data_IF_231501774876
#
_entry.id   IF_231501774876
#
_cell.length_a   1.000
_cell.length_b   1.000
_cell.length_c   1.000
_cell.angle_alpha   90.00
_cell.angle_beta   90.00
_cell.angle_gamma   90.00
#
_symmetry.space_group_name_H-M   'P 1'
#
loop_
_entity.id
_entity.type
_entity.pdbx_description
1 polymer ?
#
# COMPACT_ATOMS: atom_id res chain seq x y z
N UNK A 1 22.00 -6.71 9.16
CA UNK A 1 22.05 -5.25 8.71
C UNK A 1 23.75 -5.01 8.10
N UNK A 2 24.08 -6.17 8.55
CA UNK A 2 25.58 -5.86 8.31
C UNK A 2 26.06 -6.26 6.94
N UNK A 3 24.94 -6.23 5.88
CA UNK A 3 25.49 -6.53 4.45
C UNK A 3 24.64 -5.60 3.32
N UNK A 4 23.81 -4.11 3.65
CA UNK A 4 23.83 -3.25 2.95
C UNK A 4 25.12 -2.45 2.22
N UNK A 5 24.79 -2.72 0.66
CA UNK A 5 26.09 -2.12 0.23
C UNK A 5 26.17 -0.75 0.39
N UNK A 6 27.34 -0.39 1.17
CA UNK A 6 27.92 0.73 0.81
C UNK A 6 27.83 1.89 -0.15
N UNK A 7 26.41 1.95 -0.47
CA UNK A 7 27.06 2.85 -1.81
C UNK A 7 26.93 4.57 -1.37
N UNK A 8 28.11 5.24 -1.48
CA UNK A 8 28.49 6.43 -1.56
C UNK A 8 27.88 7.40 -0.96
N UNK A 9 27.04 7.28 -2.01
CA UNK A 9 25.37 8.47 -2.20
C UNK A 9 24.54 8.37 -0.67
N UNK A 10 24.56 7.49 -0.32
CA UNK A 10 23.51 6.82 0.90
C UNK A 10 23.83 7.02 1.90
N UNK A 11 22.99 7.24 3.13
CA UNK A 11 23.05 7.06 4.56
C UNK A 11 21.68 6.47 5.30
N UNK A 12 21.92 5.14 5.89
CA UNK A 12 21.22 4.45 6.60
C UNK A 12 20.43 4.63 7.71
N UNK A 13 19.51 4.63 8.48
CA UNK A 13 19.18 4.67 10.21
C UNK A 13 18.12 3.85 9.80
N UNK A 14 17.82 3.51 11.11
CA UNK A 14 17.22 2.06 11.51
C UNK A 14 16.08 3.03 12.68
N UNK A 15 14.70 3.67 12.17
CA UNK A 15 13.76 4.10 13.06
C UNK A 15 12.87 3.28 14.00
N UNK A 16 12.72 2.01 13.54
CA UNK A 16 12.36 1.04 14.30
C UNK A 16 12.96 -0.40 14.10
N UNK A 17 12.39 -1.51 14.76
CA UNK A 17 13.21 -2.84 15.07
C UNK A 17 12.33 -3.32 13.06
N UNK A 18 11.82 -2.25 12.41
CA UNK A 18 11.50 -3.25 11.17
C UNK A 18 11.56 -1.98 9.91
N UNK A 19 11.37 -0.69 10.23
CA UNK A 19 11.39 0.72 9.44
C UNK A 19 12.97 0.78 9.13
N UNK A 20 13.58 1.26 7.76
CA UNK A 20 15.32 1.90 7.21
C UNK A 20 14.53 2.89 6.64
N UNK A 21 15.07 4.02 7.53
CA UNK A 21 15.02 5.33 6.68
C UNK A 21 16.42 5.40 5.52
N UNK A 22 16.53 5.47 4.68
CA UNK A 22 17.91 5.96 3.55
C UNK A 22 17.44 7.42 3.04
N UNK A 23 18.54 8.40 3.07
CA UNK A 23 18.96 10.02 3.13
C UNK A 23 20.01 9.83 1.79
N UNK A 24 19.76 10.42 0.82
CA UNK A 24 20.61 10.73 -0.26
C UNK A 24 21.73 11.89 0.24
N UNK A 25 22.79 11.92 0.17
CA UNK A 25 23.51 12.68 0.10
C UNK A 25 23.58 13.79 -1.32
N UNK A 26 23.47 13.54 -2.23
CA UNK A 26 22.90 13.88 -3.48
C UNK A 26 22.06 13.69 -4.28
N UNK A 27 20.36 14.69 -3.77
CA UNK A 27 18.90 14.20 -4.02
C UNK A 27 18.94 13.35 -5.66
N UNK A 28 18.47 12.55 -5.68
CA UNK A 28 17.74 11.95 -7.12
C UNK A 28 16.98 12.62 -8.17
N UNK A 29 17.25 13.25 -9.32
CA UNK A 29 16.18 14.03 -9.91
C UNK A 29 15.68 13.09 -10.63
N UNK A 30 14.22 12.92 -10.63
CA UNK A 30 13.10 11.85 -11.26
C UNK A 30 12.93 12.94 -12.76
N UNK A 31 12.49 12.19 -13.50
CA UNK A 31 11.58 12.85 -14.83
C UNK A 31 10.35 13.77 -14.20
N UNK A 32 9.66 13.29 -13.49
CA UNK A 32 8.22 13.56 -13.23
C UNK A 32 8.02 12.54 -11.72
N UNK A 33 7.45 13.45 -10.62
CA UNK A 33 7.25 13.15 -9.10
C UNK A 33 5.55 12.61 -9.40
N UNK A 34 5.32 13.60 -10.44
CA UNK A 34 3.53 13.29 -10.66
C UNK A 34 3.25 11.94 -11.39
N UNK A 35 3.75 11.17 -11.40
CA UNK A 35 3.57 10.10 -12.54
C UNK A 35 3.96 8.62 -12.09
N UNK A 36 3.16 7.67 -12.04
CA UNK A 36 3.66 6.06 -11.62
C UNK A 36 5.04 5.76 -12.02
N UNK A 37 5.50 5.47 -13.27
CA UNK A 37 6.19 5.35 -14.12
C UNK A 37 7.86 5.50 -13.66
N UNK A 38 8.12 7.10 -13.24
CA UNK A 38 9.26 7.02 -12.65
C UNK A 38 9.33 7.49 -11.36
N UNK A 39 8.71 7.25 -10.57
CA UNK A 39 8.56 6.43 -9.21
C UNK A 39 8.93 5.12 -9.16
N UNK A 40 8.10 4.27 -10.41
CA UNK A 40 8.30 2.69 -10.25
C UNK A 40 9.72 2.44 -10.84
N UNK A 41 10.55 3.18 -11.55
CA UNK A 41 11.91 3.19 -12.26
C UNK A 41 12.91 3.59 -10.68
N UNK A 42 12.56 4.30 -9.50
CA UNK A 42 13.18 4.81 -8.95
C UNK A 42 12.82 3.33 -7.59
N UNK A 43 11.92 3.01 -7.33
CA UNK A 43 11.72 1.76 -6.61
C UNK A 43 12.93 0.50 -7.31
N UNK A 44 12.79 0.44 -8.20
CA UNK A 44 13.23 -0.80 -8.94
C UNK A 44 14.93 -0.85 -9.11
N UNK A 45 15.57 0.92 -8.64
CA UNK A 45 16.75 1.13 -8.87
C UNK A 45 17.08 1.43 -7.55
N UNK A 46 17.03 1.78 -6.61
CA UNK A 46 17.28 2.52 -5.21
C UNK A 46 16.69 1.43 -4.06
N UNK A 47 15.25 0.81 -3.73
CA UNK A 47 15.11 0.45 -3.23
C UNK A 47 14.76 -1.01 -2.91
N UNK A 48 15.36 -1.38 -1.53
CA UNK A 48 15.21 -3.32 -1.58
C UNK A 48 14.08 -3.80 -2.25
N UNK A 49 14.22 -4.77 -2.84
CA UNK A 49 12.97 -5.53 -3.67
C UNK A 49 11.74 -4.65 -3.76
N UNK A 50 11.93 -3.25 -4.49
CA UNK A 50 11.51 -2.66 -4.93
C UNK A 50 10.21 -2.76 -5.77
N UNK A 51 10.46 -3.61 -6.62
CA UNK A 51 9.39 -4.37 -7.67
C UNK A 51 8.39 -5.09 -6.47
N UNK A 52 8.22 -5.20 -5.38
CA UNK A 52 7.22 -6.16 -4.92
C UNK A 52 6.66 -5.13 -4.01
N UNK A 53 6.49 -3.77 -4.75
CA UNK A 53 5.71 -2.89 -3.88
C UNK A 53 4.44 -2.02 -5.51
N UNK A 54 3.63 -2.03 -5.09
CA UNK A 54 2.79 -1.24 -5.84
C UNK A 54 2.45 0.22 -5.31
N UNK A 55 2.43 1.40 -6.34
CA UNK A 55 2.39 2.90 -6.23
C UNK A 55 0.98 2.77 -5.74
N UNK A 56 0.48 3.29 -4.11
CA UNK A 56 -0.72 3.69 -4.10
C UNK A 56 -1.30 4.92 -4.11
N UNK A 57 -0.44 6.12 -3.56
CA UNK A 57 -0.87 7.37 -3.70
C UNK A 57 0.22 8.11 -4.07
N UNK A 58 -0.06 9.22 -4.77
CA UNK A 58 1.06 10.82 -5.09
C UNK A 58 0.48 11.40 -4.10
N UNK A 59 0.66 11.86 -3.13
CA UNK A 59 0.68 13.45 -2.27
C UNK A 59 1.59 14.66 -2.86
N UNK A 60 0.92 15.42 -3.94
CA UNK A 60 1.77 16.21 -4.33
C UNK A 60 2.13 17.38 -3.17
N UNK A 61 0.96 17.67 -2.34
CA UNK A 61 1.04 18.37 -1.30
C UNK A 61 2.15 18.56 -0.04
N UNK A 62 2.00 17.16 0.41
CA UNK A 62 2.84 16.84 1.13
C UNK A 62 4.56 16.07 0.51
N UNK A 63 4.19 16.25 -0.94
CA UNK A 63 5.75 15.76 -1.69
C UNK A 63 6.22 14.76 -1.38
N UNK A 64 5.04 13.02 -1.21
CA UNK A 64 5.34 11.79 -0.87
C UNK A 64 4.40 11.29 -1.86
N UNK A 65 5.41 10.03 -1.86
CA UNK A 65 4.68 8.79 -3.08
C UNK A 65 4.40 7.70 -1.69
N UNK A 66 3.22 7.00 -1.78
CA UNK A 66 3.41 5.83 -0.87
C UNK A 66 2.68 4.75 -1.73
N UNK A 67 3.88 3.70 -1.25
CA UNK A 67 3.68 2.12 -1.79
C UNK A 67 3.40 1.38 -0.92
N UNK A 68 2.59 0.46 -1.13
CA UNK A 68 2.64 -0.77 -0.16
C UNK A 68 2.91 -2.46 -1.17
N UNK A 69 3.52 -3.01 -0.22
CA UNK A 69 4.05 -4.73 -0.66
C UNK A 69 2.87 -5.34 -0.88
N UNK A 70 3.26 -6.34 -2.08
CA UNK A 70 2.67 -7.31 -2.80
C UNK A 70 3.05 -8.25 -2.27
N UNK A 71 1.58 -9.37 -2.38
CA UNK A 71 2.19 -10.90 -1.86
C UNK A 71 1.43 -11.66 -2.61
N UNK A 72 2.03 -12.35 -3.98
CA UNK A 72 1.39 -13.51 -4.64
C UNK A 72 0.53 -12.32 -5.52
N UNK A 73 1.01 -11.65 -5.79
CA UNK A 73 0.49 -10.25 -6.65
C UNK A 73 -0.74 -9.63 -6.43
N UNK A 74 -0.83 -9.50 -4.87
CA UNK A 74 -1.97 -8.76 -4.44
C UNK A 74 -1.57 -7.69 -3.31
N UNK A 75 -2.36 -6.59 -3.55
CA UNK A 75 -1.42 -5.62 -2.63
C UNK A 75 -2.14 -5.85 -1.00
N UNK A 76 -1.15 -5.47 0.15
CA UNK A 76 -1.22 -5.50 1.56
C UNK A 76 -1.79 -4.11 2.17
N UNK A 77 -3.52 -3.72 1.51
CA UNK A 77 -3.68 -2.73 2.22
C UNK A 77 -3.61 -2.17 3.26
N UNK A 78 -2.88 -0.74 3.40
CA UNK A 78 -2.62 -0.08 4.51
C UNK A 78 -1.69 -1.01 5.82
N UNK A 79 -0.77 -1.89 5.13
CA UNK A 79 0.18 -2.16 5.89
C UNK A 79 1.22 -1.94 6.20
N UNK A 80 1.41 -0.90 7.14
CA UNK A 80 2.68 -0.19 7.77
C UNK A 80 4.03 -0.88 8.38
N UNK A 81 3.78 -1.80 8.12
CA UNK A 81 5.07 -2.93 8.00
C UNK A 81 5.62 -3.73 6.51
N UNK A 82 4.75 -3.21 5.67
CA UNK A 82 4.99 -3.54 4.12
C UNK A 82 4.93 -2.36 3.19
N UNK A 83 5.57 -1.12 3.41
CA UNK A 83 5.25 -0.21 3.03
C UNK A 83 6.65 0.25 2.87
N UNK A 84 6.67 1.62 1.46
CA UNK A 84 7.82 2.46 1.32
C UNK A 84 7.10 4.01 1.26
N UNK A 85 7.84 4.43 1.80
CA UNK A 85 7.27 6.26 1.57
C UNK A 85 8.53 7.03 0.95
N UNK A 86 8.31 7.75 -0.42
CA UNK A 86 9.68 7.77 -1.70
C UNK A 86 9.23 9.44 -0.82
N UNK A 87 10.15 10.45 -0.55
CA UNK A 87 10.09 11.94 -0.15
C UNK A 87 11.13 12.97 -1.21
N UNK A 88 10.87 14.15 -1.57
CA UNK A 88 11.05 14.62 -2.71
C UNK A 88 11.05 16.28 -2.47
N UNK A 89 12.14 16.88 -2.86
CA UNK A 89 11.92 18.63 -2.89
C UNK A 89 11.22 19.05 -3.57
N UNK A 90 11.24 20.71 -3.22
CA UNK A 90 10.81 21.53 -4.58
C UNK A 90 11.41 21.59 -5.69
N UNK A 91 12.80 20.61 -5.90
CA UNK A 91 12.57 20.16 -7.49
C UNK A 91 12.23 19.36 -8.08
N UNK A 92 11.59 18.50 -7.42
CA UNK A 92 10.96 17.20 -7.57
C UNK A 92 12.05 15.94 -7.14
N UNK A 93 13.20 16.11 -6.30
CA UNK A 93 14.15 15.30 -6.44
C UNK A 93 14.32 15.15 -4.76
N UNK A 94 14.18 13.25 -5.23
CA UNK A 94 13.68 12.50 -4.18
C UNK A 94 15.50 12.42 -3.12
N UNK A 95 14.81 13.17 -1.91
CA UNK A 95 16.11 13.29 -1.07
C UNK A 95 16.50 12.29 -0.12
N UNK A 96 15.12 11.42 0.32
CA UNK A 96 14.83 10.29 1.25
C UNK A 96 13.71 9.17 0.88
N UNK A 97 13.94 8.30 1.49
CA UNK A 97 12.77 7.14 1.31
C UNK A 97 12.71 6.11 3.13
N UNK A 98 11.82 6.06 2.83
CA UNK A 98 11.32 4.86 4.14
C UNK A 98 10.94 3.43 3.79
N UNK A 99 11.45 2.87 4.37
CA UNK A 99 10.83 1.12 4.01
C UNK A 99 11.01 0.14 5.44
N UNK A 100 9.77 -0.23 5.04
CA UNK A 100 8.90 -1.21 5.96
C UNK A 100 8.99 -2.90 5.19
N UNK A 101 9.38 -3.65 4.95
CA UNK A 101 9.20 -4.95 4.83
C UNK A 101 8.79 -6.48 5.42
N UNK A 102 7.79 -7.10 4.99
CA UNK A 102 7.51 -8.07 6.05
C UNK A 102 7.75 -9.62 4.97
N UNK A 103 8.36 -9.97 5.91
CA UNK A 103 9.22 -11.36 4.92
C UNK A 103 8.65 -12.43 5.96
N UNK A 104 9.35 -13.57 5.19
CA UNK A 104 8.55 -14.98 5.61
C UNK A 104 6.58 -15.29 5.43
N UNK A 105 6.28 -14.48 4.61
CA UNK A 105 4.47 -14.64 4.29
C UNK A 105 4.46 -16.47 4.13
N UNK A 106 3.23 -16.92 4.73
CA UNK A 106 3.03 -17.85 4.46
C UNK A 106 1.95 -18.39 4.61
N UNK A 107 1.32 -18.95 3.63
CA UNK A 107 0.19 -19.02 3.49
C UNK A 107 -0.56 -20.39 4.31
N UNK A 108 -1.91 -19.85 5.01
CA UNK A 108 -2.61 -20.73 5.90
C UNK A 108 -3.52 -21.35 5.54
N UNK A 109 -3.62 -22.65 4.78
CA UNK A 109 -4.64 -23.19 4.41
C UNK A 109 -5.86 -23.10 5.09
N UNK A 110 -6.82 -22.69 4.46
CA UNK A 110 -8.17 -22.49 5.56
C UNK A 110 -8.87 -23.35 4.17
N UNK A 111 -10.13 -23.75 5.02
CA UNK A 111 -11.45 -24.28 4.11
C UNK A 111 -12.26 -23.41 3.68
N UNK A 112 -12.27 -21.72 3.84
CA UNK A 112 -13.07 -21.40 3.53
C UNK A 112 -13.31 -20.48 1.93
N UNK A 113 -14.08 -20.61 1.26
CA UNK A 113 -13.96 -20.07 -0.21
C UNK A 113 -13.98 -18.41 -0.08
N UNK A 114 -13.57 -17.47 -1.01
CA UNK A 114 -13.13 -16.57 -1.36
C UNK A 114 -15.03 -16.06 -2.23
N UNK A 115 -15.58 -14.83 -1.38
CA UNK A 115 -17.18 -14.55 -1.90
C UNK A 115 -16.50 -14.37 -3.17
N UNK A 116 -16.95 -13.86 -4.47
CA UNK A 116 -17.11 -13.97 -5.62
C UNK A 116 -17.34 -12.17 -5.52
N UNK A 117 -16.60 -11.24 -6.85
CA UNK A 117 -16.99 -9.93 -6.48
C UNK A 117 -18.01 -9.14 -7.05
N UNK A 118 -19.18 -9.99 -7.07
CA UNK A 118 -20.44 -9.47 -7.37
C UNK A 118 -21.30 -9.71 -6.24
N UNK A 119 -20.97 -10.39 -5.77
CA UNK A 119 -21.34 -11.15 -3.68
C UNK A 119 -21.08 -9.56 -2.74
N UNK A 120 -20.05 -9.33 -3.19
CA UNK A 120 -18.95 -7.85 -2.54
C UNK A 120 -20.18 -6.65 -3.19
N UNK A 121 -20.25 -6.44 -4.47
CA UNK A 121 -21.39 -5.12 -4.87
C UNK A 121 -22.39 -5.33 -4.23
N UNK A 122 -23.21 -6.28 -4.05
CA UNK A 122 -24.66 -6.28 -3.16
C UNK A 122 -24.59 -6.47 -2.12
N UNK A 123 -23.05 -6.79 -1.34
CA UNK A 123 -23.04 -6.39 0.06
C UNK A 123 -22.87 -4.80 0.44
N UNK A 124 -22.30 -3.90 -0.50
CA UNK A 124 -22.49 -2.53 -0.32
C UNK A 124 -23.50 -1.88 -0.75
N UNK A 125 -24.30 -2.45 -1.82
CA UNK A 125 -25.68 -1.88 -1.93
C UNK A 125 -26.84 -2.06 -1.16
N UNK A 126 -26.40 -3.63 -0.29
CA UNK A 126 -27.37 -3.63 0.29
C UNK A 126 -26.99 -2.71 2.09
N UNK A 127 -26.27 -1.99 2.05
CA UNK A 127 -25.39 -1.52 2.98
C UNK A 127 -25.61 0.34 3.10
N UNK A 128 -26.61 0.18 2.01
CA UNK A 128 -26.48 1.75 1.09
C UNK A 128 -25.45 2.49 0.86
N UNK A 129 -24.12 1.99 0.72
CA UNK A 129 -22.80 2.60 0.57
C UNK A 129 -22.65 2.47 -1.18
N UNK A 130 -23.48 2.47 -2.00
CA UNK A 130 -23.35 2.70 -3.38
C UNK A 130 -24.63 3.40 -3.77
N UNK A 131 -23.99 4.60 -3.94
CA UNK A 131 -25.01 5.85 -4.14
C UNK A 131 -25.58 5.47 -5.80
N UNK A 132 -26.84 6.05 -6.20
CA UNK A 132 -27.44 5.73 -7.28
C UNK A 132 -26.52 6.91 -8.26
N UNK A 133 -26.30 6.27 -9.43
CA UNK A 133 -25.70 6.24 -10.91
C UNK A 133 -23.83 6.71 -10.36
N UNK A 134 -23.69 6.18 -9.70
CA UNK A 134 -22.40 5.69 -8.51
C UNK A 134 -21.82 4.74 -9.76
N UNK A 135 -20.76 5.02 -10.44
CA UNK A 135 -19.58 3.73 -11.27
C UNK A 135 -18.11 3.44 -10.58
N UNK A 136 -18.49 1.89 -10.70
CA UNK A 136 -17.40 0.88 -9.85
C UNK A 136 -16.42 0.90 -11.10
N UNK A 137 -15.73 2.13 -10.74
CA UNK A 137 -14.02 2.16 -11.54
C UNK A 137 -13.04 0.72 -10.95
N UNK A 138 -13.35 -0.18 -10.01
CA UNK A 138 -12.29 -0.93 -9.61
C UNK A 138 -12.87 -2.12 -8.54
N UNK A 139 -12.62 -3.14 -8.84
CA UNK A 139 -12.81 -4.24 -7.49
C UNK A 139 -11.32 -5.25 -7.59
N UNK A 140 -10.89 -4.88 -6.57
CA UNK A 140 -9.56 -5.78 -6.74
C UNK A 140 -9.47 -6.49 -5.27
N UNK A 141 -8.49 -8.04 -5.14
CA UNK A 141 -8.31 -8.65 -4.28
C UNK A 141 -7.21 -8.32 -3.78
N UNK A 142 -7.24 -8.28 -2.49
CA UNK A 142 -5.80 -7.89 -1.49
C UNK A 142 -5.67 -8.74 -0.31
N UNK A 143 -5.01 -8.00 0.64
CA UNK A 143 -5.03 -8.42 1.75
C UNK A 143 -4.60 -7.47 2.87
N UNK A 144 -6.05 -7.87 4.24
CA UNK A 144 -5.78 -6.24 5.11
C UNK A 144 -4.89 -7.38 6.30
N UNK A 145 -4.23 -6.51 7.47
CA UNK A 145 -4.14 -7.19 8.68
C UNK A 145 -5.54 -6.43 9.42
N UNK A 146 -5.93 -7.27 10.10
CA UNK A 146 -7.51 -7.38 11.03
C UNK A 146 -6.70 -7.55 12.87
N UNK A 147 -5.50 -8.34 12.52
CA UNK A 147 -5.36 -8.20 14.06
C UNK A 147 -3.68 -8.22 13.72
N UNK A 148 -3.31 -7.24 14.78
CA UNK A 148 -2.12 -7.01 14.98
C UNK A 148 -1.47 -7.76 16.06
N UNK A 149 -0.54 -8.18 16.00
CA UNK A 149 -0.01 -8.93 17.68
C UNK A 149 1.69 -8.04 16.70
N UNK A 150 1.95 -8.12 18.03
CA UNK A 150 3.31 -7.78 17.91
C UNK A 150 4.45 -7.75 17.24
N UNK A 151 4.64 -9.32 16.87
CA UNK A 151 5.52 -10.41 16.18
C UNK A 151 4.63 -10.70 14.65
N UNK A 152 4.05 -11.25 14.71
CA UNK A 152 3.25 -11.72 13.66
C UNK A 152 1.77 -11.03 13.19
N UNK A 153 1.86 -10.99 11.97
CA UNK A 153 0.40 -10.64 11.53
C UNK A 153 -0.57 -11.30 10.28
N UNK A 154 -1.71 -11.28 10.99
CA UNK A 154 -2.74 -12.57 10.03
C UNK A 154 -2.90 -11.36 8.92
N UNK A 155 -2.76 -11.70 7.60
CA UNK A 155 -3.34 -11.17 6.88
C UNK A 155 -4.68 -11.64 6.06
N UNK A 156 -5.82 -10.95 6.07
CA UNK A 156 -6.85 -12.23 5.73
C UNK A 156 -7.13 -10.92 4.19
N UNK A 157 -7.68 -11.96 3.03
CA UNK A 157 -7.82 -11.71 1.89
C UNK A 157 -9.64 -10.13 2.30
N UNK A 158 -8.99 -9.14 1.04
CA UNK A 158 -9.59 -8.49 1.27
C UNK A 158 -10.38 -7.99 0.27
N UNK A 159 -11.04 -7.55 -0.30
CA UNK A 159 -11.58 -6.79 -1.66
C UNK A 159 -11.74 -5.55 -1.47
N UNK A 160 -10.69 -4.48 -2.36
CA UNK A 160 -10.77 -3.21 -2.41
C UNK A 160 -11.67 -2.70 -3.49
N UNK A 161 -13.06 -2.16 -3.17
CA UNK A 161 -13.81 -1.79 -4.16
C UNK A 161 -13.32 -0.16 -4.36
N UNK A 162 -13.28 0.62 -5.59
CA UNK A 162 -13.70 2.14 -6.09
C UNK A 162 -14.61 2.66 -6.80
N UNK A 163 -15.29 3.39 -6.18
CA UNK A 163 -16.75 3.80 -6.31
C UNK A 163 -16.36 5.77 -7.00
N UNK A 164 -16.87 5.69 -8.09
CA UNK A 164 -16.84 7.50 -8.56
C UNK A 164 -18.57 7.98 -8.34
N UNK A 165 -18.58 8.45 -7.34
CA UNK A 165 -20.39 8.99 -6.92
C UNK A 165 -20.45 9.98 -8.60
N UNK A 166 -21.63 10.25 -8.71
CA UNK A 166 -22.50 11.17 -9.91
C UNK A 166 -22.10 12.44 -9.18
N UNK A 167 -21.09 13.18 -8.43
CA UNK A 167 -21.08 14.41 -8.10
C UNK A 167 -18.95 14.66 -8.86
N UNK A 168 -18.92 13.13 -8.86
CA UNK A 168 -17.19 13.03 -9.17
C UNK A 168 -16.25 12.78 -7.90
N UNK A 169 -16.88 12.93 -6.68
CA UNK A 169 -15.85 12.56 -5.81
C UNK A 169 -15.76 10.74 -5.75
N UNK A 170 -14.56 10.48 -5.24
CA UNK A 170 -13.75 8.80 -5.02
C UNK A 170 -14.17 8.96 -3.87
N UNK A 171 -14.25 7.20 -3.85
CA UNK A 171 -14.70 6.66 -2.37
C UNK A 171 -14.06 5.37 -2.42
N UNK A 172 -13.69 4.38 -1.72
CA UNK A 172 -13.28 3.62 -1.56
C UNK A 172 -13.77 2.43 -0.40
N UNK A 173 -14.20 1.53 -0.16
CA UNK A 173 -14.46 0.38 0.33
C UNK A 173 -14.29 -0.95 0.55
N UNK A 174 -13.74 -1.49 1.99
CA UNK A 174 -12.53 -2.39 2.08
C UNK A 174 -13.94 -3.75 2.35
N UNK A 175 -14.15 -4.82 1.63
CA UNK A 175 -15.01 -6.06 2.52
C UNK A 175 -13.83 -7.46 2.43
N UNK A 176 -14.16 -8.05 4.04
CA UNK A 176 -13.57 -9.06 4.20
C UNK A 176 -13.93 -10.12 2.94
N UNK A 177 -13.26 -10.66 2.34
CA UNK A 177 -13.52 -11.43 1.44
C UNK A 177 -14.12 -13.42 1.55
N UNK A 178 -13.68 -13.62 3.03
CA UNK A 178 -14.30 -13.93 3.55
C UNK A 178 -15.67 -14.48 4.47
N UNK A 179 -15.97 -13.16 4.74
CA UNK A 179 -17.40 -13.02 5.65
C UNK A 179 -18.04 -12.36 4.88
N UNK A 180 -17.73 -11.32 3.94
CA UNK A 180 -18.23 -10.05 3.88
C UNK A 180 -19.09 -8.85 4.34
N UNK A 181 -17.99 -8.94 5.08
CA UNK A 181 -18.05 -7.63 6.60
C UNK A 181 -17.57 -6.66 5.55
N UNK A 182 -18.10 -5.45 5.35
CA UNK A 182 -17.33 -4.15 5.30
C UNK A 182 -16.14 -3.65 6.48
N UNK A 183 -14.89 -3.44 6.29
CA UNK A 183 -13.97 -3.34 7.57
C UNK A 183 -13.81 -1.78 6.73
N UNK A 184 -13.93 -0.97 8.22
CA UNK A 184 -12.79 0.38 8.24
C UNK A 184 -11.15 0.03 8.28
N UNK A 185 -10.49 0.55 7.47
CA UNK A 185 -9.06 -0.04 7.76
C UNK A 185 -8.23 0.88 8.37
N UNK A 186 -9.04 2.19 7.93
CA UNK A 186 -8.53 3.31 8.40
C UNK A 186 -8.73 4.00 9.62
N UNK A 187 -9.95 3.47 10.37
CA UNK A 187 -9.53 3.66 11.86
C UNK A 187 -8.52 2.81 12.66
N UNK A 188 -8.17 1.57 12.41
CA UNK A 188 -7.50 0.74 13.03
C UNK A 188 -6.13 1.62 12.34
N UNK A 189 -5.83 2.69 12.04
CA UNK A 189 -4.43 3.28 12.01
C UNK A 189 -4.22 4.57 12.70
N UNK A 190 -4.72 4.41 14.08
CA UNK A 190 -5.03 5.84 15.16
C UNK A 190 -4.97 4.82 16.63
N UNK A 191 -4.79 3.70 16.69
CA UNK A 191 -4.59 3.41 18.31
C UNK A 191 -2.94 2.80 18.57
#
# INVERSE_FOLDING_TARGET
>A
LDELPANSNETYKLISDNKLEVTFKAPIKLISTKQAAPLNDFLRQYVNEGQSFELWEIDEEARMATFFQRFNDRVLYYNENGEVKVYWNENGEVFMYEQSMLENIQEIKQNKSIIPPLQVLQTLYAKNLLEPNAHITTVKLGYSTLIRVTQTQVLTPTWKVRVKAADGKEEQYFVNAMEGKVIDILQDTQE
#
